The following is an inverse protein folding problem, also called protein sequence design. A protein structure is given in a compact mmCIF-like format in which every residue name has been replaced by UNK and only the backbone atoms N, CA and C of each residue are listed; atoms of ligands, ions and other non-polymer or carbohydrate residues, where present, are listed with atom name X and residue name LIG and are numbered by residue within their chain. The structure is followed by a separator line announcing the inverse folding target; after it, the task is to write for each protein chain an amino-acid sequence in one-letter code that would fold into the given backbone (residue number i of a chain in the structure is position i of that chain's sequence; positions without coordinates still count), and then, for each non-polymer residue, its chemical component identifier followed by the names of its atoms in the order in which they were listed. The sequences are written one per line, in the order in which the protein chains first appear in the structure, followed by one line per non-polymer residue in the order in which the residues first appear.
data_IF_939904731570
#
_entry.id   IF_939904731570
#
_cell.length_a   1.000
_cell.length_b   1.000
_cell.length_c   1.000
_cell.angle_alpha   90.00
_cell.angle_beta   90.00
_cell.angle_gamma   90.00
#
_symmetry.space_group_name_H-M   'P 1'
#
loop_
_entity.id
_entity.type
_entity.pdbx_description
1 polymer ?
#
# COMPACT_ATOMS: atom_id res chain seq x y z
N UNK A 1 -17.78 -11.68 -6.25
CA UNK A 1 -16.67 -10.67 -6.23
C UNK A 1 -17.32 -9.33 -5.64
N UNK A 2 -16.86 -9.66 -3.85
CA UNK A 2 -17.28 -8.69 -2.95
C UNK A 2 -16.27 -8.00 -2.39
N UNK A 3 -16.12 -6.59 -3.32
CA UNK A 3 -15.48 -5.49 -2.55
C UNK A 3 -16.23 -4.88 -1.81
N UNK A 4 -15.31 -4.57 -0.75
CA UNK A 4 -15.41 -3.40 0.90
C UNK A 4 -16.20 -2.84 0.15
N UNK A 5 -17.34 -1.95 0.45
CA UNK A 5 -17.88 -0.47 0.00
C UNK A 5 -17.27 0.37 0.04
N UNK A 6 -16.23 0.17 1.25
CA UNK A 6 -15.17 1.14 1.55
C UNK A 6 -14.09 1.20 -0.17
N UNK A 7 -13.73 0.22 -0.53
CA UNK A 7 -13.07 0.04 -1.70
C UNK A 7 -13.83 0.29 -2.52
N UNK A 8 -14.88 0.32 -2.95
CA UNK A 8 -15.72 0.72 -4.04
C UNK A 8 -15.81 2.06 -4.14
N UNK A 9 -16.20 2.93 -2.77
CA UNK A 9 -16.04 4.63 -2.49
C UNK A 9 -14.81 5.02 -2.95
N UNK A 10 -13.53 4.64 -2.70
CA UNK A 10 -12.68 4.60 -3.19
C UNK A 10 -11.72 5.02 -4.59
N UNK A 11 -12.55 3.56 -4.98
CA UNK A 11 -12.23 3.84 -6.66
C UNK A 11 -12.73 4.48 -7.33
N UNK A 12 -14.85 5.38 -7.04
CA UNK A 12 -15.35 5.85 -7.67
C UNK A 12 -15.00 7.39 -7.62
N UNK A 13 -14.09 7.70 -6.44
CA UNK A 13 -13.45 8.79 -5.90
C UNK A 13 -11.93 9.05 -6.35
N UNK A 14 -11.33 8.21 -7.16
CA UNK A 14 -9.64 8.34 -7.12
C UNK A 14 -9.04 9.47 -7.46
N UNK A 15 -9.77 10.68 -7.21
CA UNK A 15 -9.59 11.92 -7.40
C UNK A 15 -9.62 12.62 -6.34
N UNK A 16 -10.53 12.51 -5.57
CA UNK A 16 -10.46 13.04 -4.08
C UNK A 16 -10.06 12.97 -2.66
N UNK A 17 -8.67 13.58 -2.79
CA UNK A 17 -7.81 12.80 -1.58
C UNK A 17 -8.36 12.60 -0.23
N UNK A 18 -9.44 13.62 -0.11
CA UNK A 18 -10.31 13.03 1.53
C UNK A 18 -10.68 12.06 1.18
N UNK A 19 -11.52 11.50 0.59
CA UNK A 19 -12.13 9.67 0.37
C UNK A 19 -11.07 8.89 0.49
N UNK A 20 -10.38 9.35 -0.34
CA UNK A 20 -9.01 8.29 -0.13
C UNK A 20 -8.08 8.19 0.98
N UNK A 21 -7.17 9.20 1.54
CA UNK A 21 -6.85 9.13 2.62
C UNK A 21 -7.88 8.84 3.97
N UNK A 22 -9.05 9.13 4.33
CA UNK A 22 -10.10 8.54 4.96
C UNK A 22 -10.10 6.98 5.03
N UNK A 23 -10.45 6.48 3.28
CA UNK A 23 -10.55 5.19 3.27
C UNK A 23 -9.66 4.33 3.50
N UNK A 24 -8.21 5.02 2.98
CA UNK A 24 -7.11 4.33 3.66
C UNK A 24 -6.55 3.98 5.26
N UNK A 25 -7.31 5.33 5.69
CA UNK A 25 -7.06 4.84 7.38
C UNK A 25 -8.28 3.98 8.03
N UNK A 26 -9.47 4.05 7.55
CA UNK A 26 -10.08 2.71 7.58
C UNK A 26 -9.71 1.80 7.48
N UNK A 27 -9.26 0.73 6.90
CA UNK A 27 -8.62 0.05 5.78
C UNK A 27 -7.31 -0.13 6.73
N UNK A 28 -6.43 0.21 6.95
CA UNK A 28 -5.07 0.18 7.79
C UNK A 28 -6.11 -0.51 8.85
N UNK A 29 -6.87 0.47 9.72
CA UNK A 29 -7.05 -0.36 11.23
C UNK A 29 -8.06 -1.72 11.13
N UNK A 30 -9.02 -1.48 10.30
CA UNK A 30 -9.77 -2.68 10.06
C UNK A 30 -8.30 -4.07 9.64
N UNK A 31 -7.59 -3.77 9.48
CA UNK A 31 -6.38 -5.19 8.55
C UNK A 31 -5.79 -5.44 9.90
N UNK A 32 -5.71 -4.43 10.63
CA UNK A 32 -4.78 -4.77 12.06
C UNK A 32 -5.72 -6.09 13.02
N UNK A 33 -6.88 -6.24 12.88
CA UNK A 33 -7.79 -7.11 13.68
C UNK A 33 -8.74 -7.80 12.31
N UNK A 34 -8.23 -8.36 11.11
CA UNK A 34 -8.40 -9.27 9.90
C UNK A 34 -7.63 -10.19 10.34
N UNK A 35 -7.92 -11.80 10.14
CA UNK A 35 -7.40 -12.80 10.03
C UNK A 35 -6.82 -13.48 8.52
N UNK A 36 -6.38 -14.17 8.25
CA UNK A 36 -5.61 -14.68 7.34
C UNK A 36 -6.66 -14.71 6.22
N UNK A 37 -6.93 -14.66 4.93
CA UNK A 37 -7.73 -15.08 4.24
C UNK A 37 -9.15 -13.55 4.40
N UNK A 38 -8.95 -12.72 5.26
CA UNK A 38 -10.45 -11.96 4.59
C UNK A 38 -9.81 -10.97 3.51
N UNK A 39 -11.30 -10.77 3.09
CA UNK A 39 -11.79 -9.79 2.49
C UNK A 39 -10.95 -8.48 2.37
N UNK A 40 -10.31 -8.18 3.40
CA UNK A 40 -9.12 -7.41 3.09
C UNK A 40 -8.06 -7.22 2.82
N UNK A 41 -7.42 -8.42 2.77
CA UNK A 41 -6.35 -9.03 2.07
C UNK A 41 -6.99 -9.32 0.84
N UNK A 42 -7.48 -9.10 0.06
CA UNK A 42 -7.82 -9.54 -1.46
C UNK A 42 -7.13 -8.76 -2.32
N UNK A 43 -7.00 -9.27 -4.08
CA UNK A 43 -6.51 -8.57 -5.11
C UNK A 43 -7.60 -7.52 -4.72
N UNK A 44 -8.61 -7.05 -4.88
CA UNK A 44 -9.58 -5.76 -5.36
C UNK A 44 -8.60 -4.83 -4.33
N UNK A 45 -8.76 -5.23 -3.07
CA UNK A 45 -7.97 -4.20 -2.05
C UNK A 45 -6.60 -3.59 -2.78
N UNK A 46 -5.57 -4.75 -2.58
CA UNK A 46 -4.17 -4.52 -3.22
C UNK A 46 -4.34 -3.34 -4.83
N UNK A 47 -5.20 -3.65 -5.40
CA UNK A 47 -5.40 -3.49 -6.78
C UNK A 47 -6.17 -1.50 -6.61
N UNK A 48 -6.76 -1.58 -5.60
CA UNK A 48 -6.80 0.09 -5.39
C UNK A 48 -5.77 1.24 -4.80
N UNK A 49 -4.90 0.77 -3.91
CA UNK A 49 -4.16 1.08 -2.99
C UNK A 49 -2.99 1.52 -4.38
N UNK A 50 -2.44 0.24 -5.19
CA UNK A 50 -1.67 0.79 -6.18
C UNK A 50 -2.35 2.03 -7.12
N UNK A 51 -3.39 1.88 -7.63
CA UNK A 51 -4.53 2.80 -8.31
C UNK A 51 -4.21 4.14 -7.61
N UNK A 52 -4.16 4.21 -6.35
CA UNK A 52 -4.52 6.01 -5.49
C UNK A 52 -2.90 6.07 -5.32
N UNK A 53 -1.97 5.39 -5.25
CA UNK A 53 -0.79 5.58 -5.23
C UNK A 53 0.02 6.14 -6.71
N UNK A 54 -0.50 5.53 -7.56
CA UNK A 54 -0.26 5.96 -8.96
C UNK A 54 -0.62 7.50 -9.46
N UNK A 55 -1.88 7.63 -8.74
CA UNK A 55 -2.60 8.53 -9.72
C UNK A 55 -2.49 9.92 -8.92
N UNK A 56 -1.56 9.90 -7.55
CA UNK A 56 -1.16 10.53 -6.84
C UNK A 56 0.03 11.15 -6.38
N UNK A 57 1.40 10.66 -7.36
CA UNK A 57 2.55 10.20 -7.02
C UNK A 57 3.33 11.84 -6.74
N UNK A 58 2.81 12.81 -6.08
CA UNK A 58 3.06 14.21 -5.64
C UNK A 58 2.50 14.48 -4.53
N UNK A 59 1.56 13.83 -3.93
CA UNK A 59 0.74 14.02 -2.88
C UNK A 59 0.99 13.16 -1.71
N UNK A 60 1.91 14.03 -0.81
CA UNK A 60 2.61 13.27 0.13
C UNK A 60 1.75 12.96 1.34
N UNK A 61 0.17 13.28 1.43
CA UNK A 61 -0.67 12.98 2.11
C UNK A 61 -1.46 11.70 1.94
N UNK A 62 -1.33 12.08 0.56
CA UNK A 62 -2.33 10.59 -0.11
C UNK A 62 -0.79 9.34 -0.39
N UNK A 63 0.28 9.63 -0.11
CA UNK A 63 0.88 8.20 -0.37
C UNK A 63 1.46 8.23 1.06
N UNK A 64 1.42 8.73 2.26
CA UNK A 64 1.19 8.07 3.53
C UNK A 64 0.05 7.62 3.81
N UNK A 65 -0.83 8.23 3.70
CA UNK A 65 -2.00 6.87 3.75
C UNK A 65 -1.88 5.80 3.41
N UNK A 66 -2.08 5.78 1.97
CA UNK A 66 -1.53 4.33 1.02
C UNK A 66 -0.22 3.87 1.09
N UNK A 67 0.78 4.21 2.27
CA UNK A 67 2.08 3.29 2.62
C UNK A 67 1.65 2.94 4.13
N UNK A 68 0.65 3.27 4.59
CA UNK A 68 0.23 2.97 5.60
C UNK A 68 -0.35 1.93 5.74
N UNK A 69 -1.16 1.46 4.34
CA UNK A 69 -2.29 0.83 4.46
C UNK A 69 -1.49 -0.55 3.47
N UNK A 70 -0.20 -0.46 3.06
CA UNK A 70 0.65 -1.44 2.29
C UNK A 70 1.38 -1.95 3.43
N UNK A 71 1.87 -1.08 4.51
CA UNK A 71 2.58 -1.51 5.56
C UNK A 71 1.69 -2.90 6.66
N UNK A 72 0.33 -1.96 6.81
CA UNK A 72 -0.73 -2.87 7.33
C UNK A 72 -0.98 -4.33 6.77
N UNK A 73 -0.97 -4.70 5.17
CA UNK A 73 -1.67 -5.88 4.72
C UNK A 73 -0.49 -6.94 4.50
N UNK A 74 0.87 -5.87 4.43
CA UNK A 74 1.97 -6.47 4.12
C UNK A 74 2.33 -7.67 5.03
N UNK A 75 1.87 -7.84 6.19
CA UNK A 75 1.76 -8.75 7.41
C UNK A 75 1.36 -10.03 7.06
N UNK A 76 0.78 -10.38 6.06
CA UNK A 76 0.07 -10.95 5.40
C UNK A 76 0.87 -11.44 4.50
N UNK A 77 1.61 -13.31 4.13
CA UNK A 77 2.23 -13.75 3.93
C UNK A 77 1.76 -13.54 2.08
N UNK A 78 0.11 -14.03 1.98
CA UNK A 78 -0.06 -13.36 0.50
C UNK A 78 -0.43 -12.74 0.39
N UNK A 79 -0.89 -11.76 1.13
CA UNK A 79 -1.53 -10.51 0.28
C UNK A 79 -0.18 -9.61 0.29
N UNK A 80 1.07 -9.72 0.94
CA UNK A 80 2.52 -9.32 0.73
C UNK A 80 3.09 -9.73 -0.81
N UNK A 81 3.05 -11.09 -0.92
CA UNK A 81 3.43 -11.60 -2.46
C UNK A 81 2.32 -10.82 -3.36
N UNK A 82 0.98 -10.45 -3.42
CA UNK A 82 0.49 -9.45 -4.30
C UNK A 82 0.95 -8.30 -4.90
N UNK A 83 0.97 -7.97 -3.51
CA UNK A 83 1.69 -5.98 -3.70
C UNK A 83 2.55 -6.10 -4.06
N UNK A 84 3.88 -7.01 -4.15
CA UNK A 84 5.10 -6.81 -5.02
C UNK A 84 4.74 -7.40 -6.29
N UNK A 85 3.98 -8.34 -6.58
CA UNK A 85 3.22 -8.62 -7.46
C UNK A 85 2.86 -7.62 -9.01
N UNK A 86 2.12 -6.67 -8.04
CA UNK A 86 1.40 -5.62 -8.30
C UNK A 86 2.37 -4.35 -8.64
N UNK A 87 3.50 -4.34 -8.44
CA UNK A 87 4.39 -3.54 -8.25
C UNK A 87 4.65 -2.48 -7.16
N UNK A 88 4.27 -2.92 -5.82
CA UNK A 88 4.06 -2.38 -4.60
C UNK A 88 5.81 -1.64 -4.49
N UNK A 89 6.60 -2.20 -4.33
CA UNK A 89 8.24 -1.78 -4.67
C UNK A 89 8.43 -0.75 -4.75
N UNK A 90 8.28 -0.73 -6.23
CA UNK A 90 8.15 0.19 -7.19
C UNK A 90 7.19 1.91 -6.48
N UNK A 91 5.91 1.29 -5.93
CA UNK A 91 5.30 2.33 -5.83
C UNK A 91 6.06 2.96 -4.32
N UNK A 92 6.61 2.34 -3.57
CA UNK A 92 7.29 2.78 -2.25
C UNK A 92 8.37 3.41 -2.49
N UNK A 93 9.22 3.52 -3.67
CA UNK A 93 10.44 3.73 -3.99
C UNK A 93 10.14 4.99 -4.68
N UNK A 94 9.29 5.09 -5.57
CA UNK A 94 8.57 6.21 -5.82
C UNK A 94 8.23 7.39 -4.89
N UNK A 95 7.43 6.86 -4.26
CA UNK A 95 6.68 7.84 -2.96
C UNK A 95 7.86 8.52 -2.17
N UNK A 96 8.79 7.57 -1.57
CA UNK A 96 10.18 8.12 -0.88
C UNK A 96 11.35 9.10 -2.38
N UNK A 97 11.01 8.97 -3.52
CA UNK A 97 11.66 10.00 -4.36
C UNK A 97 10.81 11.30 -4.50
N UNK A 98 9.71 11.24 -4.50
CA UNK A 98 8.77 12.55 -4.73
C UNK A 98 8.91 12.95 -3.73
N UNK A 99 9.05 12.55 -2.56
CA UNK A 99 8.72 13.23 -1.22
C UNK A 99 10.30 12.78 -0.37
N UNK A 100 11.27 13.20 -0.97
CA UNK A 100 12.69 13.05 0.05
C UNK A 100 12.69 13.51 1.24
N UNK A 101 11.77 14.56 1.27
CA UNK A 101 12.15 15.19 2.82
C UNK A 101 10.82 15.09 3.78
N UNK A 102 10.62 14.18 3.31
CA UNK A 102 8.57 13.62 4.09
C UNK A 102 9.49 12.90 5.41
N UNK A 103 10.11 13.16 6.26
CA UNK A 103 10.24 12.10 7.12
C UNK A 103 9.32 11.12 7.63
N UNK A 104 8.37 11.23 7.87
CA UNK A 104 7.31 10.26 8.03
C UNK A 104 7.39 9.08 7.21
N UNK A 105 6.41 9.83 6.11
CA UNK A 105 5.97 9.25 5.01
C UNK A 105 7.50 7.89 4.55
N UNK A 106 9.04 8.51 4.16
CA UNK A 106 9.87 7.89 4.15
C UNK A 106 10.23 6.70 5.44
N UNK A 107 9.85 6.91 6.51
CA UNK A 107 9.74 5.97 7.66
C UNK A 107 8.86 5.03 7.50
N UNK A 108 7.60 5.08 7.32
CA UNK A 108 6.32 3.69 6.68
C UNK A 108 7.03 3.29 5.63
N UNK A 109 7.60 4.24 4.48
CA UNK A 109 7.99 3.00 3.37
C UNK A 109 9.03 2.19 4.04
N UNK A 110 9.88 2.82 4.46
CA UNK A 110 11.09 1.73 5.20
C UNK A 110 10.37 0.47 6.05
N UNK A 111 9.74 0.94 6.43
CA UNK A 111 9.00 -0.02 7.14
C UNK A 111 8.25 -1.23 6.66
N UNK A 112 7.64 -0.59 5.40
CA UNK A 112 6.34 -1.36 4.62
C UNK A 112 7.57 -2.53 3.51
N UNK A 113 8.69 -1.64 3.26
CA UNK A 113 9.51 -2.30 2.51
C UNK A 113 10.57 -3.47 3.43
N UNK A 114 10.95 -3.55 4.80
CA UNK A 114 11.24 -4.38 5.43
C UNK A 114 10.02 -5.39 5.76
N UNK A 115 8.66 -5.02 5.61
CA UNK A 115 7.80 -6.02 5.84
C UNK A 115 7.59 -6.62 4.73
N UNK A 116 7.76 -6.28 3.52
CA UNK A 116 7.55 -6.64 2.08
C UNK A 116 8.66 -8.26 2.13
N UNK A 117 10.23 -7.67 2.32
CA UNK A 117 11.52 -8.28 2.27
C UNK A 117 11.34 -9.51 3.12
N UNK A 118 10.41 -9.60 4.97
CA UNK A 118 10.91 -10.76 4.89
C UNK A 118 10.60 -12.53 4.18
N UNK A 119 9.81 -11.70 3.07
CA UNK A 119 9.41 -12.91 1.81
C UNK A 119 10.72 -13.05 1.14
N UNK A 120 11.24 -14.34 1.09
CA UNK A 120 12.80 -14.18 -0.17
C UNK A 120 12.39 -13.93 -1.96
N UNK A 121 11.37 -14.21 -2.05
CA UNK A 121 10.97 -14.09 -3.14
C UNK A 121 10.94 -12.51 -3.65
N UNK A 122 10.35 -11.89 -2.43
CA UNK A 122 10.11 -10.62 -2.30
C UNK A 122 10.94 -9.65 -2.12
N UNK A 123 11.83 -10.20 -1.56
CA UNK A 123 13.59 -9.78 -1.15
C UNK A 123 14.23 -9.66 -2.63
N UNK A 124 14.13 -10.52 -3.54
CA UNK A 124 14.80 -10.69 -5.11
C UNK A 124 14.36 -9.32 -5.67
N UNK A 125 13.10 -9.12 -5.72
CA UNK A 125 12.56 -8.24 -6.42
C UNK A 125 13.12 -6.68 -5.80
N UNK A 126 12.98 -6.25 -4.66
CA UNK A 126 13.82 -5.63 -3.90
C UNK A 126 14.64 -4.91 -4.19
N UNK A 127 15.62 -6.02 -4.11
CA UNK A 127 17.12 -5.82 -4.76
C UNK A 127 17.44 -5.38 -6.15
N UNK A 128 16.23 -6.13 -7.52
CA UNK A 128 16.42 -6.12 -8.22
C UNK A 128 15.73 -4.40 -8.87
N UNK A 129 14.90 -3.67 -8.26
CA UNK A 129 14.25 -1.91 -8.21
C UNK A 129 15.08 -1.19 -6.94
N UNK A 130 16.38 -2.31 -6.55
CA UNK A 130 17.54 -0.92 -5.75
C UNK A 130 16.79 -0.02 -4.77
N UNK A 131 15.39 -0.78 -4.06
CA UNK A 131 15.15 -0.56 -3.22
C UNK A 131 16.03 -1.30 -1.73
N UNK A 132 16.84 -1.90 -1.44
CA UNK A 132 17.93 -2.26 -0.41
C UNK A 132 18.63 -2.70 -1.08
#
# INVERSE_FOLDING_TARGET
KTRSMISLAMWDNIFNKDVLVAGCCVLSNLVVFSKPGDILLTPDVITIIHKIMASHEYDAEVQLAASDLILAVSADERASRLIVQMGGIQDMVTAMRHSRHHATLNAVCCMALWSLAVDSENLKVACRENAV
#
